data_IF_880495322847
#
_entry.id   IF_880495322847
#
_cell.length_a   1.000
_cell.length_b   1.000
_cell.length_c   1.000
_cell.angle_alpha   90.00
_cell.angle_beta   90.00
_cell.angle_gamma   90.00
#
_symmetry.space_group_name_H-M   'P 1'
#
loop_
_entity.id
_entity.type
_entity.pdbx_description
1 polymer ?
#
# COMPACT_ATOMS: atom_id res chain seq x y z
N UNK A 1 -35.92 18.72 -8.74
CA UNK A 1 -35.27 17.90 -10.12
C UNK A 1 -34.36 17.77 -10.17
N UNK A 2 -33.36 16.63 -9.68
CA UNK A 2 -31.99 16.71 -9.97
C UNK A 2 -31.75 16.36 -11.19
N UNK A 3 -30.91 17.37 -12.28
CA UNK A 3 -30.35 17.14 -13.24
C UNK A 3 -29.19 16.93 -12.87
N UNK A 4 -29.32 15.73 -14.27
CA UNK A 4 -28.16 14.66 -14.61
C UNK A 4 -27.50 15.55 -15.43
N UNK A 5 -26.41 16.36 -15.51
CA UNK A 5 -25.81 16.76 -16.42
C UNK A 5 -24.43 15.69 -16.97
N UNK A 6 -24.92 15.17 -18.26
CA UNK A 6 -23.88 14.39 -18.83
C UNK A 6 -22.71 15.20 -19.47
N UNK A 7 -21.29 15.59 -19.03
CA UNK A 7 -20.39 16.56 -19.64
C UNK A 7 -19.75 15.70 -20.98
N UNK A 8 -19.24 15.71 -21.89
CA UNK A 8 -19.01 14.65 -22.91
C UNK A 8 -17.64 14.48 -22.69
N UNK A 9 -17.15 13.42 -22.87
CA UNK A 9 -15.74 13.05 -22.58
C UNK A 9 -14.62 14.25 -22.77
N UNK A 10 -13.87 14.58 -21.98
CA UNK A 10 -13.00 15.26 -22.41
C UNK A 10 -11.55 14.42 -23.32
N UNK A 11 -11.02 15.46 -23.81
CA UNK A 11 -10.05 14.75 -24.45
C UNK A 11 -8.72 14.59 -23.85
N UNK A 12 -8.56 14.66 -22.75
CA UNK A 12 -7.83 14.01 -21.64
C UNK A 12 -9.04 12.84 -20.86
N UNK A 13 -8.51 11.62 -20.58
CA UNK A 13 -8.84 10.41 -19.82
C UNK A 13 -8.78 11.00 -18.40
N UNK A 14 -9.10 12.28 -17.76
CA UNK A 14 -8.83 12.94 -16.39
C UNK A 14 -9.98 12.45 -15.69
N UNK A 15 -9.81 12.21 -14.45
CA UNK A 15 -10.93 11.35 -13.32
C UNK A 15 -11.84 12.44 -13.28
N UNK A 16 -13.36 11.99 -13.03
CA UNK A 16 -14.40 13.16 -12.94
C UNK A 16 -14.17 13.45 -11.30
N UNK A 17 -13.44 13.58 -10.55
CA UNK A 17 -12.55 14.02 -9.08
C UNK A 17 -13.98 14.98 -8.66
N UNK A 18 -15.05 15.59 -9.48
CA UNK A 18 -16.08 15.79 -8.63
C UNK A 18 -17.19 14.81 -8.01
N UNK A 19 -17.45 13.51 -9.03
CA UNK A 19 -18.14 13.11 -9.27
C UNK A 19 -17.34 11.72 -8.28
N UNK A 20 -16.98 11.08 -8.19
CA UNK A 20 -15.88 10.53 -7.44
C UNK A 20 -16.32 11.34 -5.62
N UNK A 21 -16.02 12.58 -5.35
CA UNK A 21 -16.31 12.99 -4.12
C UNK A 21 -18.01 12.98 -3.94
N UNK A 22 -18.82 13.35 -4.72
CA UNK A 22 -20.23 13.04 -4.81
C UNK A 22 -20.63 11.43 -4.31
N UNK A 23 -19.50 10.69 -5.23
CA UNK A 23 -20.21 9.30 -4.85
C UNK A 23 -19.00 8.51 -3.63
N UNK A 24 -18.58 9.05 -2.65
CA UNK A 24 -17.55 8.73 -1.69
C UNK A 24 -18.31 7.72 -0.92
N UNK A 25 -19.93 7.79 -0.66
CA UNK A 25 -20.64 7.41 -0.14
C UNK A 25 -20.16 5.56 -0.24
N UNK A 26 -20.59 5.44 -1.91
CA UNK A 26 -20.70 4.12 -2.04
C UNK A 26 -19.26 3.60 -1.73
N UNK A 27 -17.64 4.07 -1.80
CA UNK A 27 -16.30 3.49 -1.73
C UNK A 27 -16.61 3.57 -0.25
N UNK A 28 -16.85 4.54 0.95
CA UNK A 28 -17.52 3.46 2.45
C UNK A 28 -18.08 2.96 2.30
N UNK A 29 -19.30 2.67 1.56
CA UNK A 29 -19.75 1.18 1.51
C UNK A 29 -19.21 -0.16 1.10
N UNK A 30 -18.22 0.19 0.04
CA UNK A 30 -17.59 -1.24 -0.66
C UNK A 30 -16.58 -1.27 0.75
N UNK A 31 -16.07 -0.63 1.40
CA UNK A 31 -15.22 -0.66 1.99
C UNK A 31 -15.92 -1.23 3.81
N UNK A 32 -16.41 -0.64 4.23
CA UNK A 32 -17.16 -1.43 5.42
C UNK A 32 -17.49 -2.80 5.06
N UNK A 33 -18.32 -3.43 4.04
CA UNK A 33 -19.05 -4.26 3.48
C UNK A 33 -17.50 -5.13 3.70
N UNK A 34 -16.19 -4.50 2.40
CA UNK A 34 -15.04 -5.35 2.71
C UNK A 34 -14.23 -6.12 3.89
N UNK A 35 -14.60 -5.00 5.35
CA UNK A 35 -14.01 -5.31 6.35
C UNK A 35 -14.84 -5.98 6.82
N UNK A 36 -16.17 -5.96 7.30
CA UNK A 36 -17.09 -6.97 7.74
C UNK A 36 -16.83 -8.55 6.84
N UNK A 37 -16.93 -8.83 5.62
CA UNK A 37 -16.73 -9.77 5.23
C UNK A 37 -15.76 -10.26 5.47
N UNK A 38 -14.27 -9.69 5.78
CA UNK A 38 -12.98 -10.44 5.83
C UNK A 38 -12.92 -10.78 7.71
N UNK A 39 -13.94 -10.19 8.05
CA UNK A 39 -13.69 -10.29 10.15
C UNK A 39 -14.72 -11.40 10.26
N UNK A 40 -15.85 -11.14 9.68
CA UNK A 40 -16.81 -12.33 9.67
C UNK A 40 -16.58 -13.85 9.30
N UNK A 41 -16.71 -14.54 10.36
CA UNK A 41 -16.52 -16.26 10.31
C UNK A 41 -15.23 -16.56 10.48
N UNK A 42 -14.21 -15.51 10.78
CA UNK A 42 -12.99 -16.45 11.02
C UNK A 42 -13.27 -16.57 12.35
N UNK A 43 -12.22 -17.88 13.01
CA UNK A 43 -12.03 -18.64 13.97
C UNK A 43 -11.06 -17.57 14.80
N UNK A 44 -10.14 -16.89 14.65
CA UNK A 44 -8.93 -16.18 14.85
C UNK A 44 -9.48 -14.49 14.71
N UNK A 45 -10.04 -14.29 14.12
CA UNK A 45 -10.28 -13.04 13.60
C UNK A 45 -9.40 -12.02 13.58
N UNK A 46 -9.51 -10.73 14.03
CA UNK A 46 -8.47 -9.83 14.26
C UNK A 46 -6.68 -10.29 14.35
N UNK A 47 -6.70 -11.34 15.14
CA UNK A 47 -5.29 -11.62 15.26
C UNK A 47 -4.60 -12.00 14.10
N UNK A 48 -5.01 -12.46 12.86
CA UNK A 48 -4.67 -12.94 11.89
C UNK A 48 -3.50 -12.09 11.46
N UNK A 49 -4.43 -10.34 11.59
CA UNK A 49 -3.51 -9.56 11.10
C UNK A 49 -2.42 -8.67 12.13
N UNK A 50 -2.24 -9.41 13.09
CA UNK A 50 -0.92 -9.29 14.21
C UNK A 50 -0.05 -10.95 13.83
N UNK A 51 -0.57 -12.14 13.65
CA UNK A 51 0.11 -13.39 13.36
C UNK A 51 0.70 -13.11 12.20
N UNK A 52 1.07 -12.33 11.10
CA UNK A 52 1.68 -12.28 10.17
C UNK A 52 2.69 -11.63 10.03
N UNK A 53 2.63 -10.23 10.78
CA UNK A 53 4.30 -9.08 10.66
C UNK A 53 5.12 -10.11 12.00
N UNK A 54 4.19 -10.21 12.99
CA UNK A 54 5.11 -10.92 13.93
C UNK A 54 5.78 -12.35 13.47
N UNK A 55 5.26 -12.91 12.83
CA UNK A 55 5.87 -14.20 12.78
C UNK A 55 7.08 -14.03 11.53
N UNK A 56 6.70 -12.97 10.20
CA UNK A 56 7.17 -12.13 9.77
C UNK A 56 8.84 -11.72 10.34
N UNK A 57 8.82 -10.78 11.35
CA UNK A 57 9.79 -10.13 12.05
C UNK A 57 10.79 -11.43 12.67
N UNK A 58 9.77 -12.32 13.03
CA UNK A 58 10.46 -13.21 13.63
C UNK A 58 11.21 -13.93 12.65
N UNK A 59 10.84 -14.39 11.82
CA UNK A 59 11.63 -15.04 10.62
C UNK A 59 12.93 -14.20 10.25
N UNK A 60 12.55 -13.07 10.21
CA UNK A 60 13.67 -12.20 9.76
C UNK A 60 14.76 -11.95 10.67
N UNK A 61 14.13 -11.91 11.60
CA UNK A 61 15.29 -12.43 13.02
C UNK A 61 16.43 -12.86 13.41
N UNK A 62 15.77 -14.04 13.16
CA UNK A 62 16.61 -15.55 13.10
C UNK A 62 17.54 -15.31 12.32
N UNK A 63 17.01 -15.15 10.59
CA UNK A 63 17.45 -15.37 9.88
C UNK A 63 18.90 -13.99 8.93
N UNK A 64 18.44 -12.99 9.19
CA UNK A 64 19.28 -11.51 9.08
C UNK A 64 19.56 -11.50 10.36
N UNK A 65 19.04 -11.33 11.68
CA UNK A 65 19.72 -10.69 12.99
C UNK A 65 20.61 -11.57 13.25
N UNK A 66 20.55 -12.86 13.65
CA UNK A 66 21.14 -13.94 14.19
C UNK A 66 21.90 -14.79 13.51
N UNK A 67 21.63 -14.94 12.24
CA UNK A 67 22.77 -15.93 11.19
C UNK A 67 23.55 -15.23 10.38
N UNK A 68 23.09 -14.11 10.01
CA UNK A 68 23.29 -12.93 8.86
C UNK A 68 24.37 -11.84 9.48
N UNK A 69 23.86 -11.77 10.67
CA UNK A 69 24.50 -10.75 11.25
C UNK A 69 24.22 -8.98 11.33
N UNK A 70 23.34 -9.33 10.68
CA UNK A 70 23.51 -7.63 9.60
C UNK A 70 22.93 -6.31 10.58
N UNK A 71 23.74 -5.25 10.42
CA UNK A 71 23.50 -4.15 11.36
C UNK A 71 22.74 -3.70 11.45
N UNK A 72 21.96 -3.07 12.47
CA UNK A 72 20.56 -2.53 12.55
C UNK A 72 21.05 -1.21 13.28
N UNK A 73 22.34 -0.40 13.48
CA UNK A 73 22.44 0.63 14.22
C UNK A 73 21.91 1.13 15.76
N UNK A 74 22.04 -0.18 16.34
CA UNK A 74 21.80 0.04 17.63
C UNK A 74 20.40 -0.60 17.96
N UNK A 75 19.24 -0.96 17.01
CA UNK A 75 17.76 -0.54 17.10
C UNK A 75 17.95 -2.92 16.85
N UNK A 76 16.90 -3.23 18.35
CA UNK A 76 16.91 -4.46 17.92
C UNK A 76 15.99 -4.94 17.23
N UNK A 77 16.95 -6.21 16.12
CA UNK A 77 16.53 -6.62 14.62
C UNK A 77 15.36 -6.51 15.07
N UNK A 78 14.39 -7.60 15.57
CA UNK A 78 12.84 -7.93 16.01
C UNK A 78 12.15 -6.35 15.38
N UNK A 79 12.34 -5.38 16.39
CA UNK A 79 11.54 -4.19 16.34
C UNK A 79 11.96 -3.78 15.00
N UNK A 80 13.11 -3.70 14.78
CA UNK A 80 13.57 -3.14 13.04
C UNK A 80 12.48 -3.53 11.98
N UNK A 81 12.47 -5.47 11.84
CA UNK A 81 12.00 -5.94 10.86
C UNK A 81 10.57 -5.82 11.06
N UNK A 82 9.85 -5.97 12.63
CA UNK A 82 8.52 -5.55 12.50
C UNK A 82 8.20 -4.32 12.29
N UNK A 83 8.12 -2.86 12.28
CA UNK A 83 8.57 -2.18 11.66
C UNK A 83 8.31 -1.74 10.26
N UNK A 84 9.36 -2.43 9.67
CA UNK A 84 9.48 -2.63 8.02
C UNK A 84 8.25 -2.81 7.16
N UNK A 85 8.27 -4.64 8.29
CA UNK A 85 7.14 -4.98 7.65
C UNK A 85 5.64 -4.53 7.86
N UNK A 86 5.15 -3.32 8.62
CA UNK A 86 3.91 -2.96 8.68
C UNK A 86 3.68 -2.42 7.89
N UNK A 87 5.02 -1.21 7.05
CA UNK A 87 4.91 -0.36 6.07
C UNK A 87 4.87 -1.89 4.82
N UNK A 88 5.54 -2.54 4.40
CA UNK A 88 5.29 -3.46 3.59
C UNK A 88 4.27 -4.04 3.33
N UNK A 89 3.47 -4.40 4.38
CA UNK A 89 1.71 -5.19 4.48
C UNK A 89 1.08 -4.15 3.93
N UNK A 90 1.41 -2.79 4.16
CA UNK A 90 0.16 -1.80 4.43
C UNK A 90 0.66 -1.70 2.31
N UNK A 91 1.65 -1.02 1.63
CA UNK A 91 1.75 -1.32 0.64
C UNK A 91 1.29 -2.19 -0.24
N UNK A 92 1.64 -3.87 0.05
CA UNK A 92 1.35 -4.96 -0.80
C UNK A 92 -0.45 -5.17 -0.20
N UNK A 93 -1.06 -5.30 0.93
CA UNK A 93 -2.57 -5.27 0.99
C UNK A 93 -3.13 -4.47 0.50
N UNK A 94 -2.67 -3.01 0.11
CA UNK A 94 -3.68 -2.19 -0.80
C UNK A 94 -3.68 -2.54 -2.08
N UNK A 95 -2.22 -2.70 -2.28
CA UNK A 95 -1.98 -3.50 -4.03
C UNK A 95 -2.87 -4.48 -4.38
N UNK A 96 -2.63 -5.78 -3.43
CA UNK A 96 -2.83 -6.86 -3.90
C UNK A 96 -4.77 -6.96 -3.65
N UNK A 97 -4.95 -6.00 -2.77
CA UNK A 97 -6.85 -6.06 -2.52
C UNK A 97 -7.18 -5.13 -3.94
N UNK A 98 -6.75 -4.19 -4.27
CA UNK A 98 -7.23 -3.11 -5.55
C UNK A 98 -7.21 -3.96 -6.40
N UNK A 99 -5.83 -4.29 -7.12
CA UNK A 99 -6.47 -5.61 -8.62
C UNK A 99 -7.20 -6.14 -8.82
N UNK A 100 -7.69 -7.41 -7.89
CA UNK A 100 -8.99 -7.91 -7.81
C UNK A 100 -10.00 -7.53 -8.02
N UNK A 101 -10.86 -6.21 -7.06
CA UNK A 101 -11.74 -5.80 -6.99
C UNK A 101 -12.32 -5.49 -7.98
N UNK A 102 -12.29 -5.17 -9.19
CA UNK A 102 -13.24 -4.88 -9.94
C UNK A 102 -13.97 -6.09 -10.78
N UNK A 103 -12.72 -7.68 -10.68
CA UNK A 103 -12.94 -8.82 -11.15
C UNK A 103 -14.02 -9.53 -10.26
N UNK A 104 -13.66 -9.40 -8.56
CA UNK A 104 -14.11 -9.88 -7.49
C UNK A 104 -15.77 -9.26 -7.67
N UNK A 105 -16.06 -7.99 -8.18
CA UNK A 105 -17.17 -7.69 -7.79
C UNK A 105 -17.72 -7.26 -9.31
N UNK A 106 -17.17 -8.01 -10.17
CA UNK A 106 -17.98 -7.72 -11.19
C UNK A 106 -19.77 -7.48 -11.65
N UNK A 107 -20.29 -8.34 -11.05
CA UNK A 107 -21.76 -8.75 -10.64
C UNK A 107 -22.43 -7.54 -10.54
N UNK A 108 -21.62 -6.90 -9.44
CA UNK A 108 -22.36 -5.56 -9.07
C UNK A 108 -21.94 -3.98 -10.14
N UNK A 109 -20.81 -4.43 -10.40
CA UNK A 109 -20.29 -3.75 -11.39
C UNK A 109 -20.82 -3.75 -12.91
N UNK A 110 -21.63 -4.40 -13.14
CA UNK A 110 -22.12 -4.49 -14.53
C UNK A 110 -23.42 -4.25 -14.56
N UNK A 111 -24.50 -4.18 -13.39
CA UNK A 111 -25.58 -3.97 -13.13
C UNK A 111 -25.82 -2.85 -12.56
N UNK A 112 -25.14 -1.84 -12.01
CA UNK A 112 -25.53 -0.57 -11.19
C UNK A 112 -24.46 0.31 -11.94
N UNK A 113 -25.21 1.94 -12.03
CA UNK A 113 -24.17 2.82 -12.35
C UNK A 113 -23.54 3.32 -11.70
N UNK A 114 -22.02 3.73 -11.22
CA UNK A 114 -21.31 4.47 -10.21
C UNK A 114 -20.34 4.52 -11.16
N UNK A 115 -19.26 5.53 -9.96
CA UNK A 115 -17.55 5.35 -10.62
C UNK A 115 -16.96 4.46 -10.54
N UNK A 116 -16.85 3.19 -11.31
CA UNK A 116 -16.12 2.30 -10.76
C UNK A 116 -14.40 2.14 -10.40
N UNK A 117 -14.15 3.75 -10.35
CA UNK A 117 -12.80 3.85 -9.55
C UNK A 117 -12.92 3.30 -8.48
N UNK A 118 -13.85 3.70 -7.36
CA UNK A 118 -14.47 3.72 -6.30
C UNK A 118 -14.25 2.29 -5.85
N UNK A 119 -14.24 1.27 -6.60
CA UNK A 119 -14.02 -0.11 -6.22
C UNK A 119 -12.44 -0.32 -5.81
N UNK A 120 -11.44 -0.23 -6.54
CA UNK A 120 -10.49 -0.34 -6.19
C UNK A 120 -9.87 0.80 -4.94
N UNK A 121 -10.28 1.82 -4.56
CA UNK A 121 -9.72 3.35 -3.83
C UNK A 121 -10.65 2.74 -2.51
N UNK A 122 -11.86 2.03 -2.67
CA UNK A 122 -12.50 1.61 -1.55
C UNK A 122 -11.55 0.40 -0.64
N UNK A 123 -10.87 -0.26 -1.04
CA UNK A 123 -9.53 -1.21 -0.22
C UNK A 123 -8.85 -0.90 0.67
N UNK A 124 -8.53 0.23 -0.19
CA UNK A 124 -8.02 1.05 0.72
C UNK A 124 -8.00 1.08 2.26
N UNK A 125 -9.28 1.22 2.36
CA UNK A 125 -9.89 1.42 4.13
C UNK A 125 -9.48 -0.19 4.76
N UNK A 126 -9.84 -0.99 4.35
CA UNK A 126 -9.64 -2.36 5.00
C UNK A 126 -8.21 -2.26 5.59
N UNK A 127 -7.30 -2.14 4.44
CA UNK A 127 -5.81 -2.13 4.25
C UNK A 127 -5.27 -1.27 5.46
N UNK A 128 -6.25 -0.27 5.46
CA UNK A 128 -5.65 0.76 6.70
C UNK A 128 -5.74 0.67 7.99
N UNK A 129 -7.47 -0.27 8.19
CA UNK A 129 -7.79 -0.56 9.12
C UNK A 129 -6.59 -1.55 10.34
N UNK A 130 -5.88 -2.47 9.07
CA UNK A 130 -5.16 -3.53 9.68
C UNK A 130 -3.71 -3.17 9.70
N UNK A 131 -3.57 -1.70 9.24
CA UNK A 131 -2.31 -1.26 9.36
C UNK A 131 -2.29 -0.76 10.71
N UNK A 132 -3.61 -0.02 11.26
CA UNK A 132 -3.82 0.54 12.32
C UNK A 132 -4.07 -0.14 13.66
N UNK A 133 -4.27 -1.25 13.87
CA UNK A 133 -4.15 -2.64 14.97
C UNK A 133 -2.43 -2.84 14.82
N UNK A 134 -2.14 -3.35 13.83
CA UNK A 134 -0.16 -3.29 13.56
C UNK A 134 0.42 -2.64 14.36
N UNK A 135 -0.18 -0.89 13.99
CA UNK A 135 0.60 0.43 14.75
C UNK A 135 0.40 0.40 15.74
N UNK A 136 -0.62 -0.17 16.29
CA UNK A 136 -0.76 0.08 17.98
C UNK A 136 0.41 -1.29 18.81
N UNK A 137 0.52 -2.33 18.00
CA UNK A 137 1.47 -3.44 18.29
C UNK A 137 2.67 -2.89 18.19
N UNK A 138 3.16 -1.88 17.09
CA UNK A 138 4.23 -1.68 16.75
C UNK A 138 4.66 -0.75 18.18
N UNK A 139 3.87 0.39 18.54
CA UNK A 139 4.07 1.57 19.54
C UNK A 139 3.74 0.56 20.61
N UNK A 140 3.72 -0.48 21.05
CA UNK A 140 3.50 -1.28 22.37
C UNK A 140 5.18 -1.92 22.18
N UNK A 141 5.70 -2.50 21.32
CA UNK A 141 6.89 -2.85 21.06
C UNK A 141 7.93 -1.85 21.19
N UNK A 142 7.92 -0.61 20.58
CA UNK A 142 8.35 0.07 20.92
C UNK A 142 8.82 1.36 22.79
N UNK A 143 7.69 0.98 23.34
CA UNK A 143 7.24 1.18 24.66
C UNK A 143 8.74 -0.37 25.33
N UNK A 144 8.41 -1.03 24.68
CA UNK A 144 8.89 -2.54 25.56
C UNK A 144 10.26 -2.33 25.52
N UNK A 145 11.05 -1.93 24.02
CA UNK A 145 12.51 -2.06 23.69
C UNK A 145 12.99 -0.58 23.79
N UNK A 146 12.20 0.43 24.57
CA UNK A 146 12.62 1.90 25.21
C UNK A 146 13.12 2.45 23.86
N UNK A 147 12.78 2.29 22.81
CA UNK A 147 12.88 3.37 21.75
C UNK A 147 11.91 4.11 21.22
N UNK A 148 12.34 5.54 21.70
CA UNK A 148 11.58 6.61 21.48
C UNK A 148 11.59 7.14 19.73
N UNK A 149 10.44 7.41 19.43
CA UNK A 149 10.58 7.66 17.84
C UNK A 149 10.72 9.12 17.65
N UNK A 150 11.10 10.06 18.75
CA UNK A 150 11.25 11.76 18.52
C UNK A 150 9.96 12.43 17.98
N UNK A 151 9.98 13.46 17.15
CA UNK A 151 8.82 14.08 16.62
C UNK A 151 8.85 13.69 15.27
N UNK A 152 9.00 13.24 14.61
CA UNK A 152 9.10 12.65 13.22
C UNK A 152 8.16 11.68 13.30
N UNK A 153 7.45 11.34 13.91
CA UNK A 153 5.83 10.30 14.37
C UNK A 153 4.92 11.54 13.69
N UNK A 154 5.31 12.69 13.93
CA UNK A 154 3.89 13.68 13.71
C UNK A 154 3.92 13.92 11.89
N UNK A 155 4.68 13.24 11.23
CA UNK A 155 5.02 13.34 9.76
C UNK A 155 4.52 11.81 9.29
N UNK A 156 4.30 10.70 10.20
CA UNK A 156 4.15 9.20 9.83
C UNK A 156 2.32 9.17 9.04
N UNK A 157 1.87 10.17 9.63
CA UNK A 157 0.08 10.13 8.85
C UNK A 157 0.31 10.56 6.88
N UNK A 158 2.01 11.23 6.91
CA UNK A 158 1.55 11.50 5.43
C UNK A 158 2.40 10.81 4.67
N UNK A 159 3.49 10.13 5.60
CA UNK A 159 4.21 8.70 4.59
C UNK A 159 3.06 7.74 4.50
N UNK A 160 2.04 7.36 5.34
CA UNK A 160 1.14 6.37 5.38
C UNK A 160 0.65 6.63 4.22
N UNK A 161 0.11 8.00 3.79
CA UNK A 161 -0.77 8.22 2.59
C UNK A 161 -0.18 8.11 1.35
N UNK A 162 1.18 8.44 1.25
CA UNK A 162 1.83 8.53 0.34
C UNK A 162 2.10 7.18 -0.40
N UNK A 163 2.46 6.50 0.69
CA UNK A 163 2.25 4.54 0.67
C UNK A 163 0.79 4.25 -0.22
N UNK A 164 -0.03 4.49 0.56
CA UNK A 164 -1.54 4.23 0.08
C UNK A 164 -1.76 4.87 -1.19
N UNK A 165 -1.29 6.24 -1.40
CA UNK A 165 -1.60 6.39 -3.02
C UNK A 165 -0.49 5.97 -4.50
N UNK A 166 0.51 5.51 -3.99
CA UNK A 166 1.37 4.85 -4.41
C UNK A 166 1.02 3.51 -5.06
N UNK A 167 0.45 2.60 -3.76
CA UNK A 167 0.04 1.30 -3.96
C UNK A 167 -1.77 1.30 -4.88
N UNK A 168 -2.28 2.65 -4.34
CA UNK A 168 -3.80 2.56 -5.04
C UNK A 168 -3.07 3.14 -6.33
N UNK A 169 -2.17 3.69 -7.42
CA UNK A 169 -1.93 4.10 -8.28
C UNK A 169 -1.45 2.73 -9.33
N UNK A 170 -0.62 2.34 -8.60
CA UNK A 170 -0.59 0.97 -9.39
C UNK A 170 -1.67 -0.28 -9.01
N UNK A 171 -2.39 -0.26 -8.43
CA UNK A 171 -3.40 -1.09 -8.14
C UNK A 171 -4.57 -0.38 -8.97
N UNK A 172 -4.82 0.46 -9.25
CA UNK A 172 -5.80 1.00 -10.33
C UNK A 172 -5.40 0.42 -11.83
N UNK A 173 -4.17 0.79 -12.02
CA UNK A 173 -3.61 0.42 -13.32
C UNK A 173 -3.52 -1.24 -13.55
N UNK A 174 -3.42 -2.40 -12.44
CA UNK A 174 -3.66 -3.73 -12.48
C UNK A 174 -4.71 -3.97 -12.65
N UNK A 175 -5.72 -3.15 -12.03
CA UNK A 175 -6.70 -3.93 -11.85
C UNK A 175 -7.73 -3.54 -13.10
N UNK A 176 -7.26 -2.82 -13.82
CA UNK A 176 -8.01 -2.21 -15.31
C UNK A 176 -7.17 -3.24 -16.11
N UNK A 177 -6.24 -3.73 -16.10
CA UNK A 177 -5.26 -4.77 -17.10
C UNK A 177 -6.03 -6.01 -16.36
N UNK A 178 -6.52 -6.36 -14.98
CA UNK A 178 -6.87 -7.66 -14.66
C UNK A 178 -8.19 -7.75 -15.80
N UNK A 179 -9.09 -7.07 -15.90
CA UNK A 179 -10.47 -6.93 -16.14
C UNK A 179 -10.25 -7.36 -17.45
N UNK A 180 -9.06 -7.16 -18.45
CA UNK A 180 -8.53 -7.57 -19.92
C UNK A 180 -8.05 -8.87 -19.57
N UNK A 181 -7.33 -9.04 -18.28
CA UNK A 181 -6.24 -10.02 -18.71
C UNK A 181 -5.58 -10.78 -17.47
N UNK A 182 -6.66 -12.03 -17.24
CA UNK A 182 -6.51 -12.94 -16.18
C UNK A 182 -5.30 -12.97 -14.77
N UNK A 183 -4.34 -13.08 -16.09
CA UNK A 183 -2.95 -13.60 -15.66
C UNK A 183 -2.09 -12.42 -14.92
N UNK A 184 -2.85 -11.15 -14.98
CA UNK A 184 -2.32 -10.11 -14.07
C UNK A 184 -2.50 -10.47 -12.17
N UNK A 185 -3.43 -10.99 -12.33
CA UNK A 185 -4.15 -12.20 -10.90
C UNK A 185 -2.74 -13.08 -10.35
N UNK A 186 -2.00 -13.85 -11.14
CA UNK A 186 -1.02 -14.45 -11.28
C UNK A 186 0.50 -13.76 -11.13
N UNK A 187 0.95 -12.84 -11.81
CA UNK A 187 1.84 -11.96 -12.03
C UNK A 187 2.05 -11.46 -11.00
N UNK A 188 1.02 -10.65 -10.37
CA UNK A 188 0.78 -9.71 -8.96
C UNK A 188 1.86 -9.81 -8.11
N UNK A 189 0.95 -11.05 -7.27
CA UNK A 189 1.66 -11.70 -6.03
C UNK A 189 3.11 -12.11 -6.00
N UNK A 190 3.56 -12.59 -7.74
CA UNK A 190 4.96 -12.66 -7.58
C UNK A 190 5.91 -11.50 -7.40
N UNK A 191 5.32 -10.37 -8.06
CA UNK A 191 6.00 -9.62 -8.45
C UNK A 191 6.01 -8.38 -7.13
N UNK A 192 5.19 -8.86 -6.16
CA UNK A 192 5.40 -8.29 -4.91
C UNK A 192 6.07 -8.79 -4.00
N UNK A 193 6.52 -10.39 -4.26
CA UNK A 193 7.57 -10.96 -3.63
C UNK A 193 8.76 -10.93 -4.12
N UNK A 194 8.82 -10.06 -5.38
CA UNK A 194 10.03 -9.37 -5.77
C UNK A 194 10.28 -8.52 -5.08
N UNK A 195 9.42 -7.78 -5.30
CA UNK A 195 9.81 -6.18 -4.73
C UNK A 195 9.86 -6.30 -3.16
N UNK A 196 9.43 -7.21 -2.59
CA UNK A 196 9.43 -7.26 -0.85
C UNK A 196 11.22 -7.46 -1.07
N UNK A 197 12.00 -8.28 -1.61
CA UNK A 197 13.41 -8.45 -1.76
C UNK A 197 14.30 -7.16 -2.25
N UNK A 198 13.56 -6.68 -3.50
CA UNK A 198 14.18 -5.67 -3.96
C UNK A 198 14.16 -4.19 -3.23
N UNK A 199 13.01 -3.95 -2.16
CA UNK A 199 13.01 -3.21 -1.27
C UNK A 199 14.12 -3.77 -0.02
N UNK A 200 14.76 -2.52 0.53
CA UNK A 200 15.22 -2.88 1.92
C UNK A 200 14.18 -2.96 3.18
N UNK A 201 13.52 -4.07 3.22
CA UNK A 201 12.98 -4.10 4.09
C UNK A 201 13.00 -5.03 5.45
N UNK A 202 14.02 -5.98 4.98
CA UNK A 202 14.75 -6.95 6.19
C UNK A 202 16.00 -6.33 6.25
N UNK A 203 16.30 -5.43 5.59
CA UNK A 203 17.94 -5.16 5.86
C UNK A 203 18.34 -3.08 5.95
N UNK A 204 18.89 -2.70 6.05
CA UNK A 204 19.86 -1.73 6.02
C UNK A 204 19.89 -1.47 4.52
N UNK A 205 20.17 0.11 4.12
CA UNK A 205 20.87 0.17 3.14
C UNK A 205 22.48 0.18 3.05
N UNK A 206 22.61 0.90 4.32
CA UNK A 206 24.47 0.40 4.76
C UNK A 206 24.39 -0.90 4.86
N UNK A 207 24.16 -1.99 4.53
CA UNK A 207 23.91 -3.42 4.25
C UNK A 207 24.19 -3.72 2.94
N UNK A 208 23.89 -2.95 2.10
CA UNK A 208 23.93 -3.57 0.22
C UNK A 208 25.04 -3.09 -0.16
N UNK A 209 25.60 -3.58 -0.79
CA UNK A 209 27.11 -3.76 -1.63
C UNK A 209 27.14 -2.39 -2.44
N UNK A 210 28.36 -1.58 -2.30
CA UNK A 210 28.40 -0.23 -2.74
C UNK A 210 27.84 -0.54 -4.76
N UNK A 211 28.36 -1.77 -5.28
CA UNK A 211 28.05 -1.43 -6.68
C UNK A 211 26.46 -2.02 -7.08
N UNK A 212 25.40 -2.32 -6.13
CA UNK A 212 24.20 -2.77 -5.94
C UNK A 212 23.32 -1.08 -5.57
N UNK A 213 24.36 -0.66 -4.66
CA UNK A 213 23.70 0.72 -3.88
C UNK A 213 23.20 1.46 -4.90
N UNK A 214 23.45 1.88 -5.80
CA UNK A 214 22.65 3.23 -6.77
C UNK A 214 21.24 2.46 -7.14
N UNK A 215 21.14 1.11 -7.17
CA UNK A 215 20.04 0.59 -7.56
C UNK A 215 19.04 0.56 -7.00
N UNK A 216 19.51 0.34 -5.45
CA UNK A 216 18.35 0.31 -4.39
C UNK A 216 17.96 1.49 -3.77
N UNK A 217 18.99 2.79 -3.93
CA UNK A 217 18.62 3.93 -3.57
C UNK A 217 17.93 4.46 -4.79
N UNK A 218 17.75 4.22 -5.82
CA UNK A 218 16.88 5.00 -7.04
C UNK A 218 15.44 4.24 -6.61
N UNK A 219 15.01 3.36 -6.10
CA UNK A 219 14.02 2.69 -5.72
C UNK A 219 12.84 3.52 -4.68
N UNK A 220 11.52 3.98 -5.49
CA UNK A 220 11.24 4.87 -4.67
C UNK A 220 9.92 3.84 -3.19
N UNK A 221 10.03 2.66 -3.47
CA UNK A 221 9.42 2.23 -2.11
C UNK A 221 10.81 2.01 -0.92
N UNK A 222 12.18 2.25 -1.06
CA UNK A 222 13.11 2.55 -0.42
C UNK A 222 12.83 3.61 0.19
N UNK A 223 12.84 4.66 -0.36
CA UNK A 223 12.91 6.10 0.21
C UNK A 223 11.44 6.23 1.47
N UNK A 224 10.73 5.74 0.93
CA UNK A 224 9.02 5.41 1.13
C UNK A 224 9.40 5.01 3.19
N UNK A 225 10.43 3.69 2.74
CA UNK A 225 10.43 2.67 4.18
C UNK A 225 11.47 3.48 4.94
N UNK A 226 12.80 4.01 4.20
CA UNK A 226 13.53 4.83 5.22
C UNK A 226 12.74 6.19 5.83
N UNK A 227 12.04 7.10 5.23
CA UNK A 227 10.55 7.81 6.01
C UNK A 227 9.76 7.16 7.05
N UNK A 228 9.38 6.22 6.80
CA UNK A 228 8.96 5.25 7.80
C UNK A 228 9.61 4.97 9.06
N UNK A 229 11.18 4.35 8.67
CA UNK A 229 11.87 4.39 9.97
C UNK A 229 12.18 5.47 10.76
N UNK A 230 12.44 6.43 9.58
CA UNK A 230 12.77 7.93 10.28
C UNK A 230 11.77 7.95 11.73
N UNK A 231 10.72 8.11 11.40
CA UNK A 231 9.28 8.57 11.77
C UNK A 231 9.14 7.60 13.24
N UNK A 232 8.78 6.32 13.12
CA UNK A 232 8.95 5.45 14.32
C UNK A 232 10.25 4.89 14.99
N UNK A 233 12.09 4.81 14.22
CA UNK A 233 12.28 4.05 14.45
C UNK A 233 13.71 5.72 15.38
N UNK A 234 13.29 6.22 14.81
CA UNK A 234 14.16 7.72 14.85
C UNK A 234 15.95 7.88 14.52
N UNK A 235 15.65 6.90 12.99
CA UNK A 235 16.33 6.96 11.97
C UNK A 235 17.26 8.46 12.04
N UNK A 236 18.06 8.64 10.72
CA UNK A 236 18.78 9.95 10.18
C UNK A 236 17.16 10.44 9.58
N UNK A 237 17.00 11.45 9.20
CA UNK A 237 16.65 11.85 8.13
C UNK A 237 17.13 11.94 6.92
N UNK A 238 16.03 10.99 5.76
CA UNK A 238 16.33 10.80 4.54
C UNK A 238 17.06 12.19 3.94
N UNK A 239 18.13 12.31 3.01
CA UNK A 239 17.84 13.76 2.03
C UNK A 239 17.11 13.69 1.22
N UNK A 240 16.81 15.48 1.41
CA UNK A 240 15.74 15.96 0.76
C UNK A 240 15.20 15.55 -0.30
N UNK A 241 16.26 15.01 -1.76
CA UNK A 241 15.61 14.68 -2.84
C UNK A 241 14.79 13.32 -2.85
N UNK A 242 15.26 12.21 -1.87
CA UNK A 242 14.85 11.34 -1.30
C UNK A 242 12.97 11.12 -1.18
N UNK A 243 13.20 12.53 -0.21
CA UNK A 243 11.55 13.10 0.10
C UNK A 243 10.83 13.61 -0.83
N UNK A 244 11.40 14.42 -2.04
CA UNK A 244 10.87 15.31 -2.89
C UNK A 244 10.33 13.83 -3.36
N UNK A 245 11.32 13.20 -4.09
CA UNK A 245 11.41 11.95 -4.91
C UNK A 245 9.97 11.18 -4.54
N UNK A 246 10.11 10.81 -3.09
CA UNK A 246 8.95 9.95 -2.59
C UNK A 246 7.42 10.28 -2.87
N UNK A 247 7.31 11.76 -2.64
CA UNK A 247 6.43 12.39 -2.95
C UNK A 247 5.81 12.75 -4.49
N UNK A 248 6.70 13.19 -5.25
CA UNK A 248 6.36 13.30 -6.81
C UNK A 248 6.08 11.79 -7.19
N UNK A 249 6.79 10.96 -6.79
CA UNK A 249 6.56 9.87 -7.40
C UNK A 249 5.44 9.16 -6.82
N UNK A 250 4.65 8.88 -5.56
CA UNK A 250 3.65 8.55 -5.28
C UNK A 250 2.02 8.88 -5.91
N UNK A 251 2.43 10.44 -5.60
CA UNK A 251 1.75 11.29 -6.27
C UNK A 251 1.58 11.25 -7.52
N UNK A 252 2.35 11.07 -8.49
CA UNK A 252 2.45 10.90 -10.10
C UNK A 252 2.15 9.68 -10.35
N UNK A 253 2.85 8.30 -9.73
CA UNK A 253 2.02 6.85 -9.35
C UNK A 253 0.89 7.33 -9.83
N UNK A 254 0.14 7.18 -8.46
CA UNK A 254 -1.34 8.08 -8.27
C UNK A 254 -2.30 7.97 -9.57
N UNK A 255 -1.63 9.23 -9.91
CA UNK A 255 -2.46 10.13 -11.11
C UNK A 255 -2.30 9.47 -12.64
N UNK A 256 -0.99 8.65 -13.11
CA UNK A 256 -0.72 7.87 -13.75
C UNK A 256 -1.87 6.59 -13.83
N UNK A 257 -1.69 6.22 -12.87
CA UNK A 257 -2.38 5.00 -12.62
C UNK A 257 -4.06 5.02 -12.83
N UNK A 258 -4.41 6.00 -12.20
CA UNK A 258 -5.95 6.74 -12.46
C UNK A 258 -6.58 6.98 -13.92
N UNK A 259 -5.43 7.77 -14.59
CA UNK A 259 -5.73 7.70 -15.92
C UNK A 259 -5.50 6.57 -16.61
N UNK A 260 -4.75 5.67 -16.52
CA UNK A 260 -4.42 4.03 -17.57
C UNK A 260 -5.95 3.66 -16.47
N UNK A 261 -6.46 3.73 -15.83
CA UNK A 261 -7.75 3.29 -15.34
C UNK A 261 -8.83 3.59 -16.31
N UNK A 262 -8.95 4.84 -16.33
CA UNK A 262 -9.92 5.57 -17.24
C UNK A 262 -10.28 4.86 -18.72
N UNK A 263 -8.43 5.19 -18.93
CA UNK A 263 -8.51 4.72 -20.93
C UNK A 263 -9.22 3.50 -20.76
N UNK A 264 -9.04 2.34 -19.95
CA UNK A 264 -9.54 1.53 -20.06
C UNK A 264 -11.07 1.05 -19.59
N UNK A 265 -11.03 2.14 -18.88
CA UNK A 265 -12.79 1.66 -18.24
C UNK A 265 -13.94 2.20 -19.29
N UNK A 266 -14.02 2.19 -20.76
CA UNK A 266 -14.76 2.45 -21.84
C UNK A 266 -15.01 0.49 -21.81
N UNK A 267 -13.76 -0.15 -22.01
CA UNK A 267 -13.80 -1.33 -22.17
C UNK A 267 -14.33 -2.26 -21.18
N UNK A 268 -14.70 -2.01 -20.12
CA UNK A 268 -15.35 -2.93 -19.08
C UNK A 268 -16.47 -3.09 -19.36
N UNK A 269 -17.47 -2.48 -20.39
CA UNK A 269 -18.99 -2.68 -20.69
C UNK A 269 -19.16 -4.08 -21.27
N UNK A 270 -18.27 -4.02 -22.04
CA UNK A 270 -17.83 -5.35 -23.09
C UNK A 270 -17.16 -6.40 -22.87
N UNK A 271 -16.90 -6.06 -21.56
CA UNK A 271 -15.52 -7.13 -21.37
C UNK A 271 -15.81 -8.08 -19.63
N UNK A 272 -17.09 -7.49 -19.33
CA UNK A 272 -17.51 -8.06 -17.56
C UNK A 272 -19.54 -8.51 -18.11
#
# INVERSE_FOLDING_TARGET
MRTTVINPPGRLPLPPWSELWEAREVALRFGQRDVVLRYRQTAIGVAWVLIQPLAAAGIFSLVFGSVANLPTGGIPYFLFSFISMLAWTLFSSVLGRAAPSLVANQALVAKVFFPRMLVPISTAMSALLDFAVGLALGIVLLVIYGVNPGWGVLLLPVWVLLFVLLALGIGLAASAWMVRYRDVGYILPWALQFALFATPVAYSLDAVPDNLLPVFAANPLSWLMELFRYSLLGEALPPTWQIVGAVLVSIGGFLLGAIVFQRHERSFADLI
#
